data_IF_538116969490
#
_entry.id   IF_538116969490
#
_cell.length_a   1.000
_cell.length_b   1.000
_cell.length_c   1.000
_cell.angle_alpha   90.00
_cell.angle_beta   90.00
_cell.angle_gamma   90.00
#
_symmetry.space_group_name_H-M   'P 1'
#
loop_
_entity.id
_entity.type
_entity.pdbx_description
1 polymer ?
#
# COMPACT_ATOMS: atom_id res chain seq x y z
N UNK A 1 0.81 -2.93 -18.59
CA UNK A 1 0.34 -3.29 -16.91
C UNK A 1 -0.82 -2.31 -16.46
N UNK A 2 -1.43 -2.71 -16.25
CA UNK A 2 -2.32 -2.31 -15.65
C UNK A 2 -2.30 -2.88 -14.01
N UNK A 3 -2.46 -1.51 -12.88
CA UNK A 3 -2.62 -2.13 -11.53
C UNK A 3 -4.12 -2.10 -11.31
N UNK A 4 -4.49 -2.99 -10.04
CA UNK A 4 -5.50 -2.68 -9.13
C UNK A 4 -6.32 -1.46 -9.13
N UNK A 5 -7.89 -0.91 -9.86
CA UNK A 5 -8.33 -0.01 -9.41
C UNK A 5 -9.43 -0.42 -9.05
N UNK A 6 -10.38 0.20 -7.66
CA UNK A 6 -11.16 -0.19 -7.32
C UNK A 6 -12.26 1.39 -6.98
N UNK A 7 -13.60 1.31 -7.12
CA UNK A 7 -14.26 1.97 -6.47
C UNK A 7 -14.97 1.18 -5.90
N UNK A 8 -15.44 1.69 -3.86
CA UNK A 8 -15.97 0.65 -2.91
C UNK A 8 -16.95 2.65 -2.49
N UNK A 9 -18.55 1.70 -2.78
CA UNK A 9 -19.53 2.51 -1.23
C UNK A 9 -19.58 2.44 0.09
N UNK A 10 -19.23 3.03 0.53
CA UNK A 10 -19.29 3.19 1.78
C UNK A 10 -21.03 3.60 2.27
N UNK A 11 -21.12 2.89 3.55
CA UNK A 11 -23.10 3.62 4.13
C UNK A 11 -22.65 4.44 5.13
N UNK A 12 -21.71 4.85 5.79
CA UNK A 12 -21.32 5.93 6.59
C UNK A 12 -20.27 6.32 6.08
N UNK A 13 -19.60 7.92 6.63
CA UNK A 13 -18.96 8.63 6.03
C UNK A 13 -17.49 7.88 7.13
N UNK A 14 -17.77 7.69 8.29
CA UNK A 14 -16.75 7.29 8.97
C UNK A 14 -16.09 5.68 8.40
N UNK A 15 -16.76 5.03 7.97
CA UNK A 15 -16.85 3.64 7.18
C UNK A 15 -15.73 4.03 5.67
N UNK A 16 -15.95 5.09 5.06
CA UNK A 16 -15.57 5.59 4.10
C UNK A 16 -14.20 5.83 4.31
N UNK A 17 -13.63 6.89 5.14
CA UNK A 17 -12.69 7.23 5.86
C UNK A 17 -11.81 6.27 6.24
N UNK A 18 -12.09 5.39 7.51
CA UNK A 18 -11.33 3.64 7.75
C UNK A 18 -10.73 3.20 6.46
N UNK A 19 -11.93 2.98 5.34
CA UNK A 19 -11.05 2.79 4.12
C UNK A 19 -10.07 3.17 3.47
N UNK A 20 -9.83 4.65 3.53
CA UNK A 20 -8.89 5.30 2.69
C UNK A 20 -8.19 5.49 3.39
N UNK A 21 -8.31 5.52 5.03
CA UNK A 21 -6.85 5.53 5.58
C UNK A 21 -6.23 4.40 5.42
N UNK A 22 -6.65 2.92 5.36
CA UNK A 22 -6.28 1.58 5.72
C UNK A 22 -5.34 1.65 3.90
N UNK A 23 -5.97 2.23 3.34
CA UNK A 23 -5.83 2.54 1.77
C UNK A 23 -4.38 3.22 1.58
N UNK A 24 -4.08 4.09 2.11
CA UNK A 24 -2.75 4.60 2.30
C UNK A 24 -1.66 4.28 2.95
N UNK A 25 -2.38 3.64 3.65
CA UNK A 25 -1.31 2.97 4.70
C UNK A 25 -0.56 1.84 4.42
N UNK A 26 -1.30 1.23 3.21
CA UNK A 26 -1.19 -0.09 2.29
C UNK A 26 -0.35 0.45 0.61
N UNK A 27 -0.12 1.94 0.87
CA UNK A 27 0.60 2.52 0.21
C UNK A 27 -0.16 2.87 -1.08
N UNK A 28 -1.54 3.14 -1.60
CA UNK A 28 -2.05 3.20 -2.54
C UNK A 28 -2.29 4.72 -2.19
N UNK A 29 -1.47 5.56 -2.45
CA UNK A 29 -1.53 6.87 -1.94
C UNK A 29 -2.21 8.32 -3.20
N UNK A 30 -2.35 7.49 -4.26
CA UNK A 30 -3.38 7.63 -5.39
C UNK A 30 -5.43 7.66 -5.12
N UNK A 31 -5.26 6.84 -3.94
CA UNK A 31 -6.87 7.06 -3.75
C UNK A 31 -7.28 8.04 -3.18
N UNK A 32 -8.84 8.50 -3.37
CA UNK A 32 -9.65 9.64 -2.83
C UNK A 32 -10.96 9.06 -2.06
N UNK A 33 -11.59 9.83 -1.59
CA UNK A 33 -12.63 10.15 -1.24
C UNK A 33 -13.81 10.78 -1.88
N UNK A 34 -14.62 10.13 -3.04
CA UNK A 34 -16.23 11.36 -2.90
C UNK A 34 -17.18 11.46 -2.04
N UNK A 35 -17.39 12.54 -1.22
CA UNK A 35 -18.51 12.47 -0.53
C UNK A 35 -19.90 13.49 -1.55
N UNK A 36 -20.38 12.73 -1.73
CA UNK A 36 -22.06 13.52 -1.72
C UNK A 36 -23.58 13.02 -0.81
N UNK A 37 -24.64 13.99 -1.46
CA UNK A 37 -25.74 13.72 -0.14
C UNK A 37 -26.06 12.27 -0.20
N UNK A 38 -25.81 11.20 -1.17
CA UNK A 38 -26.46 10.34 -1.75
C UNK A 38 -25.84 8.86 -1.65
N UNK A 39 -24.14 8.90 -1.63
CA UNK A 39 -23.23 8.11 -1.34
C UNK A 39 -21.73 8.83 -1.08
N UNK A 40 -21.02 7.94 -0.22
CA UNK A 40 -19.90 7.94 0.04
C UNK A 40 -18.78 6.97 -0.79
N UNK A 41 -18.12 7.28 -1.57
CA UNK A 41 -17.46 6.71 -2.43
C UNK A 41 -15.62 6.74 -2.37
N UNK A 42 -15.46 5.94 -1.95
CA UNK A 42 -13.47 5.65 -2.11
C UNK A 42 -12.93 4.76 -3.10
N UNK A 43 -12.35 5.60 -4.07
CA UNK A 43 -11.82 5.14 -5.20
C UNK A 43 -10.19 5.12 -4.67
N UNK A 44 -10.05 3.90 -4.75
CA UNK A 44 -8.50 2.76 -4.23
C UNK A 44 -7.97 3.13 -6.15
N UNK A 45 -6.66 3.41 -6.14
CA UNK A 45 -5.80 3.29 -6.81
C UNK A 45 -4.00 3.36 -6.82
N UNK A 46 -3.50 2.26 -7.51
CA UNK A 46 -1.90 2.12 -7.11
C UNK A 46 -1.30 3.03 -8.07
N UNK A 47 -0.18 3.07 -7.76
CA UNK A 47 0.89 3.90 -8.49
C UNK A 47 1.45 3.24 -9.93
N UNK A 48 1.22 1.99 -9.31
CA UNK A 48 2.37 1.33 -10.47
C UNK A 48 1.74 1.40 -11.79
N UNK A 49 2.44 1.75 -13.05
CA UNK A 49 2.27 1.42 -14.27
C UNK A 49 3.70 1.17 -15.27
N UNK A 50 3.52 0.41 -16.30
CA UNK A 50 4.36 0.60 -17.31
C UNK A 50 3.44 0.64 -18.99
N UNK A 51 4.47 1.89 -19.41
CA UNK A 51 3.54 2.71 -20.60
C UNK A 51 4.61 2.42 -21.20
N UNK A 52 4.59 2.07 -22.91
CA UNK A 52 5.58 2.01 -23.35
C UNK A 52 5.09 1.84 -25.34
N UNK A 53 5.82 2.71 -26.24
CA UNK A 53 5.42 2.40 -27.58
C UNK A 53 6.24 1.64 -27.78
N UNK A 54 6.02 0.71 -28.92
CA UNK A 54 6.52 -0.58 -29.09
C UNK A 54 6.42 -0.93 -30.68
N UNK A 55 5.19 0.17 -31.41
CA UNK A 55 5.06 -0.23 -32.92
C UNK A 55 4.53 1.33 -33.10
N UNK A 56 4.23 1.53 -34.54
CA UNK A 56 3.88 2.62 -35.05
C UNK A 56 2.82 1.50 -36.47
N UNK A 57 1.89 2.47 -36.52
CA UNK A 57 1.05 2.12 -37.56
C UNK A 57 0.89 3.41 -38.68
N UNK A 58 0.69 2.92 -39.58
CA UNK A 58 1.08 4.03 -40.88
C UNK A 58 -0.10 3.97 -41.87
N UNK A 59 -0.36 4.90 -41.70
CA UNK A 59 -2.16 5.18 -41.76
C UNK A 59 -2.16 4.86 -43.50
N UNK A 60 -1.56 5.48 -44.15
CA UNK A 60 -1.71 4.68 -45.68
C UNK A 60 -1.86 3.20 -45.83
N UNK A 61 -0.85 2.54 -45.29
CA UNK A 61 -1.37 1.14 -45.57
C UNK A 61 -1.55 0.03 -44.46
N UNK A 62 -2.21 0.52 -43.27
CA UNK A 62 -2.36 0.23 -42.03
C UNK A 62 -1.36 -1.20 -41.34
N UNK A 63 0.22 -0.68 -42.21
CA UNK A 63 1.27 -2.00 -41.40
C UNK A 63 1.56 -1.41 -40.26
N UNK A 64 2.16 -2.46 -39.52
CA UNK A 64 2.60 -2.18 -38.48
C UNK A 64 4.02 -2.38 -38.76
N UNK A 65 4.64 -0.76 -38.29
CA UNK A 65 6.33 -0.54 -38.01
C UNK A 65 7.00 -0.84 -36.45
N UNK A 66 7.72 -1.68 -36.64
CA UNK A 66 8.00 -2.08 -35.32
C UNK A 66 9.18 -0.85 -34.42
N UNK A 67 8.76 -0.49 -33.97
CA UNK A 67 9.86 0.86 -33.04
C UNK A 67 10.85 0.37 -32.50
N UNK A 68 10.87 -1.07 -31.60
CA UNK A 68 12.04 -1.70 -30.93
C UNK A 68 12.63 -3.18 -31.30
N UNK A 69 13.41 -3.43 -30.94
CA UNK A 69 14.08 -4.49 -31.31
C UNK A 69 13.60 -5.73 -30.46
N UNK A 70 13.65 -7.68 -30.49
CA UNK A 70 13.09 -8.25 -30.16
C UNK A 70 13.75 -8.18 -28.22
N UNK A 71 14.95 -7.61 -28.01
CA UNK A 71 15.50 -7.94 -26.83
C UNK A 71 14.82 -6.70 -25.68
N UNK A 72 14.56 -5.65 -26.25
CA UNK A 72 13.74 -4.74 -25.83
C UNK A 72 12.02 -4.89 -25.16
N UNK A 73 11.31 -6.23 -26.67
CA UNK A 73 10.14 -6.61 -25.84
C UNK A 73 9.86 -7.49 -24.83
N UNK A 74 11.85 -8.34 -24.86
CA UNK A 74 11.34 -9.52 -23.62
C UNK A 74 11.81 -8.81 -22.44
N UNK A 75 12.31 -7.44 -22.45
CA UNK A 75 13.05 -6.67 -21.03
C UNK A 75 11.64 -6.06 -20.83
N UNK A 76 10.96 -5.58 -21.22
CA UNK A 76 9.65 -5.22 -21.33
C UNK A 76 8.71 -6.16 -20.43
N UNK A 77 8.60 -7.19 -21.18
CA UNK A 77 7.43 -8.32 -20.84
C UNK A 77 8.16 -8.53 -19.34
N UNK A 78 9.68 -8.87 -19.02
CA UNK A 78 9.86 -9.38 -17.92
C UNK A 78 9.75 -7.78 -16.29
N UNK A 79 9.60 -6.65 -17.03
CA UNK A 79 9.39 -5.87 -16.20
C UNK A 79 7.69 -5.72 -15.85
N UNK A 80 6.93 -6.11 -16.71
CA UNK A 80 5.54 -6.36 -16.94
C UNK A 80 5.38 -7.20 -15.38
N UNK A 81 5.88 -8.32 -15.84
CA UNK A 81 5.52 -9.46 -15.05
C UNK A 81 6.40 -9.56 -13.89
N UNK A 82 7.25 -8.72 -13.61
CA UNK A 82 7.74 -8.06 -11.62
C UNK A 82 6.55 -7.24 -11.13
N UNK A 83 6.22 -6.31 -12.14
CA UNK A 83 4.85 -5.41 -11.93
C UNK A 83 3.93 -6.16 -11.33
N UNK A 84 3.24 -7.11 -12.71
CA UNK A 84 2.06 -8.30 -11.61
C UNK A 84 2.63 -8.86 -10.32
N UNK A 85 3.52 -8.95 -10.06
CA UNK A 85 4.17 -9.69 -8.67
C UNK A 85 3.69 -8.48 -7.57
N UNK A 86 4.23 -7.56 -7.69
CA UNK A 86 4.19 -6.42 -6.92
C UNK A 86 2.76 -5.89 -6.91
N UNK A 87 2.29 -5.86 -7.68
CA UNK A 87 0.40 -5.78 -7.52
C UNK A 87 -0.12 -6.60 -6.92
N UNK A 88 -0.09 -8.10 -7.32
CA UNK A 88 -0.34 -9.27 -5.93
C UNK A 88 -0.51 -8.95 -4.83
N UNK A 89 0.84 -8.78 -4.25
CA UNK A 89 1.61 -8.43 -2.72
C UNK A 89 0.87 -7.65 -2.52
N UNK A 90 0.79 -6.18 -3.34
CA UNK A 90 0.04 -5.11 -2.72
C UNK A 90 -1.38 -5.12 -2.37
N UNK A 91 -1.92 -5.80 -3.37
CA UNK A 91 -3.41 -6.50 -3.27
C UNK A 91 -3.96 -7.06 -1.75
N UNK A 92 -2.96 -8.20 -1.63
CA UNK A 92 -2.81 -9.04 -0.19
C UNK A 92 -2.92 -8.64 0.59
N UNK A 93 -1.48 -7.35 0.87
CA UNK A 93 -1.88 -6.27 2.29
C UNK A 93 -3.25 -5.72 2.04
N UNK A 94 -3.59 -4.90 1.28
CA UNK A 94 -4.96 -4.45 0.89
C UNK A 94 -5.83 -5.37 1.67
N UNK A 95 -6.12 -6.36 1.06
CA UNK A 95 -7.26 -7.10 1.16
C UNK A 95 -7.02 -7.99 2.86
N UNK A 96 -5.93 -8.11 3.29
CA UNK A 96 -5.57 -8.46 4.65
C UNK A 96 -5.74 -7.22 5.89
N UNK A 97 -5.48 -6.01 5.38
CA UNK A 97 -5.44 -4.89 6.22
C UNK A 97 -7.21 -4.07 6.34
N UNK A 98 -7.89 -4.37 5.21
CA UNK A 98 -9.53 -4.34 5.40
C UNK A 98 -9.58 -5.18 6.19
N UNK A 99 -9.71 -6.73 5.96
CA UNK A 99 -9.93 -7.31 6.86
C UNK A 99 -10.02 -7.77 8.41
N UNK A 100 -8.52 -7.06 8.86
CA UNK A 100 -8.11 -6.53 10.02
C UNK A 100 -8.93 -5.17 11.04
N UNK A 101 -9.00 -3.90 10.03
CA UNK A 101 -9.38 -2.23 10.19
C UNK A 101 -10.60 -2.18 10.14
N UNK A 102 -11.36 -2.69 9.11
CA UNK A 102 -12.45 -2.93 8.54
C UNK A 102 -13.72 -3.43 8.76
N UNK A 103 -12.90 -4.67 9.40
CA UNK A 103 -14.02 -5.98 9.74
C UNK A 103 -14.07 -5.68 11.52
N UNK A 104 -13.12 -5.75 12.18
CA UNK A 104 -12.84 -5.95 13.84
C UNK A 104 -13.58 -4.92 14.47
N UNK A 105 -14.26 -5.32 15.43
CA UNK A 105 -14.74 -4.85 16.79
C UNK A 105 -14.04 -4.94 17.82
N UNK A 106 -13.66 -4.44 18.61
CA UNK A 106 -13.05 -5.11 20.40
C UNK A 106 -12.01 -6.70 20.24
N UNK A 107 -11.55 -6.41 18.88
CA UNK A 107 -10.46 -7.77 18.45
C UNK A 107 -11.51 -8.97 18.50
N UNK A 108 -12.69 -8.35 18.28
CA UNK A 108 -14.01 -9.63 17.66
C UNK A 108 -14.62 -9.39 16.40
N UNK A 109 -14.48 -10.35 15.21
CA UNK A 109 -15.40 -10.33 14.33
C UNK A 109 -16.38 -9.69 14.48
N UNK A 110 -16.39 -8.24 13.61
CA UNK A 110 -18.31 -8.25 13.32
C UNK A 110 -19.04 -9.43 12.55
N UNK A 111 -19.85 -9.19 13.69
CA UNK A 111 -21.17 -10.32 13.34
C UNK A 111 -21.20 -10.14 11.84
N UNK A 112 -21.72 -10.76 11.05
CA UNK A 112 -22.75 -10.22 10.03
C UNK A 112 -24.12 -10.36 10.67
N UNK A 113 -25.07 -9.48 10.51
CA UNK A 113 -26.26 -9.68 11.51
C UNK A 113 -27.46 -10.38 10.60
N UNK A 114 -26.91 -10.87 9.38
CA UNK A 114 -27.58 -11.55 7.79
C UNK A 114 -26.82 -13.03 7.59
N UNK A 115 -26.03 -13.18 8.63
CA UNK A 115 -25.41 -14.89 8.49
C UNK A 115 -24.70 -15.12 6.81
N UNK A 116 -24.63 -13.84 5.85
CA UNK A 116 -24.34 -14.57 4.52
C UNK A 116 -23.06 -14.02 4.53
N UNK A 117 -22.10 -13.80 5.01
CA UNK A 117 -20.43 -13.90 4.54
C UNK A 117 -19.53 -15.19 5.59
N UNK A 118 -19.77 -16.42 4.79
CA UNK A 118 -19.04 -17.24 5.71
C UNK A 118 -17.91 -17.75 5.16
N UNK A 119 -16.69 -16.83 6.50
CA UNK A 119 -15.30 -17.16 6.41
C UNK A 119 -14.58 -15.91 6.92
N UNK A 120 -14.94 -15.48 8.28
CA UNK A 120 -14.03 -14.72 8.87
C UNK A 120 -12.80 -15.15 9.57
N UNK A 121 -11.59 -14.23 9.50
CA UNK A 121 -10.48 -14.61 9.26
C UNK A 121 -9.67 -15.64 9.11
N UNK A 122 -8.60 -15.48 8.48
CA UNK A 122 -7.23 -16.72 8.52
C UNK A 122 -7.15 -16.44 9.90
N UNK A 123 -6.42 -17.43 10.47
CA UNK A 123 -5.07 -17.28 11.76
C UNK A 123 -3.86 -16.03 11.71
N UNK A 124 -3.60 -16.37 10.28
CA UNK A 124 -2.59 -15.00 9.83
C UNK A 124 -2.77 -13.85 10.37
N UNK A 125 -4.19 -13.35 10.15
CA UNK A 125 -4.36 -11.81 9.74
C UNK A 125 -5.37 -11.39 11.38
N UNK A 126 -5.08 -12.27 12.39
CA UNK A 126 -5.44 -11.65 13.73
C UNK A 126 -4.39 -11.64 14.48
N UNK A 127 -2.91 -12.08 13.98
CA UNK A 127 -1.92 -11.44 14.48
C UNK A 127 -1.19 -10.12 13.65
N UNK A 128 -2.02 -9.92 12.40
CA UNK A 128 -1.28 -8.77 11.79
C UNK A 128 -2.00 -7.12 12.42
N UNK A 129 -2.97 -8.01 12.71
CA UNK A 129 -3.60 -6.57 13.55
C UNK A 129 -3.31 -6.13 15.42
N UNK A 130 -3.14 -7.28 16.23
CA UNK A 130 -1.82 -7.26 17.18
C UNK A 130 -0.73 -6.50 17.01
N UNK A 131 -0.40 -6.61 15.87
CA UNK A 131 1.21 -5.97 15.52
C UNK A 131 0.85 -4.29 14.80
N UNK A 132 -0.31 -3.95 14.13
CA UNK A 132 -0.34 -2.76 13.29
C UNK A 132 -0.54 -1.90 14.63
N UNK A 133 -1.23 -2.36 15.71
CA UNK A 133 -1.61 -1.02 16.66
C UNK A 133 -0.24 -0.80 17.53
N UNK A 134 1.36 -0.03 16.38
CA UNK A 134 1.84 0.59 17.35
C UNK A 134 0.89 2.45 17.10
N UNK A 135 0.94 2.69 18.10
CA UNK A 135 0.37 4.18 18.17
C UNK A 135 0.88 5.50 17.69
N UNK A 136 0.99 6.25 16.97
CA UNK A 136 1.85 7.48 16.76
C UNK A 136 2.74 8.08 17.71
N UNK A 137 2.00 7.67 18.93
CA UNK A 137 2.40 8.39 20.58
C UNK A 137 3.54 7.06 20.67
N UNK A 138 3.33 5.46 20.97
CA UNK A 138 4.03 4.45 21.02
C UNK A 138 5.70 4.70 19.99
N UNK A 139 5.21 5.17 18.95
CA UNK A 139 6.02 4.91 17.87
C UNK A 139 6.96 6.57 17.88
N UNK A 140 6.59 7.56 19.14
CA UNK A 140 7.61 8.38 19.09
C UNK A 140 8.50 8.38 20.39
N UNK A 141 7.51 7.91 21.02
CA UNK A 141 8.29 7.09 22.47
C UNK A 141 9.03 6.01 22.25
N UNK A 142 9.12 4.97 21.64
CA UNK A 142 10.15 3.88 20.63
C UNK A 142 11.64 4.92 19.99
N UNK A 143 11.30 5.97 19.39
CA UNK A 143 12.45 6.50 18.25
C UNK A 143 13.31 7.32 19.21
N UNK A 144 12.60 8.30 20.69
CA UNK A 144 13.39 8.49 21.80
C UNK A 144 14.04 8.06 22.64
N UNK A 145 13.54 6.61 23.06
CA UNK A 145 14.43 5.72 23.77
C UNK A 145 15.10 5.12 22.97
N UNK A 146 15.57 4.77 21.57
CA UNK A 146 16.23 4.26 20.64
C UNK A 146 17.37 5.57 20.67
N UNK A 147 17.22 6.62 20.43
CA UNK A 147 17.87 7.83 20.21
C UNK A 147 18.62 8.52 22.00
N UNK A 148 17.74 7.66 22.67
CA UNK A 148 18.42 8.19 24.06
C UNK A 148 19.64 7.49 24.77
N UNK A 149 19.39 6.09 24.29
CA UNK A 149 20.73 5.13 24.00
C UNK A 149 21.53 4.64 23.05
N UNK A 150 20.90 5.72 21.90
CA UNK A 150 22.38 5.78 21.04
C UNK A 150 23.00 6.71 21.73
N UNK A 151 22.67 7.61 22.05
CA UNK A 151 23.08 9.12 22.81
C UNK A 151 24.07 8.76 24.30
N UNK A 152 23.85 7.59 24.68
CA UNK A 152 24.07 6.71 26.21
C UNK A 152 25.72 5.99 25.87
N UNK A 153 25.34 4.99 24.54
CA UNK A 153 26.28 4.09 23.96
C UNK A 153 27.83 4.90 23.58
N UNK A 154 27.32 6.13 23.01
CA UNK A 154 28.16 7.19 22.44
C UNK A 154 28.77 7.97 23.68
N UNK A 155 28.35 7.74 24.80
CA UNK A 155 28.85 8.42 25.61
C UNK A 155 29.73 7.70 26.44
N UNK A 156 28.82 6.30 26.66
CA UNK A 156 30.36 5.46 27.29
C UNK A 156 31.40 5.18 26.43
N UNK A 157 31.14 5.23 25.07
CA UNK A 157 32.40 4.48 23.96
C UNK A 157 33.99 5.45 24.04
N UNK A 158 33.13 6.13 24.56
CA UNK A 158 34.39 7.82 25.08
C UNK A 158 35.03 8.22 23.77
N UNK A 159 34.23 8.46 22.51
CA UNK A 159 34.43 9.18 21.31
C UNK A 159 34.33 10.48 21.41
N UNK A 160 34.60 11.77 21.70
CA UNK A 160 34.37 12.99 21.69
C UNK A 160 34.64 13.48 19.98
N UNK A 161 33.41 13.99 19.32
CA UNK A 161 33.66 14.24 17.92
C UNK A 161 34.16 15.63 17.53
N UNK A 162 35.27 16.15 18.04
CA UNK A 162 36.00 17.45 18.13
C UNK A 162 37.42 17.18 17.62
N UNK A 163 37.70 16.53 17.19
CA UNK A 163 38.98 16.50 16.03
C UNK A 163 38.44 16.30 14.43
N UNK A 164 37.76 16.29 14.18
CA UNK A 164 37.72 16.59 12.38
C UNK A 164 37.47 17.86 11.65
N UNK A 165 37.97 19.00 11.89
CA UNK A 165 37.74 20.41 11.77
C UNK A 165 39.15 21.56 11.53
N UNK A 166 40.64 20.88 11.49
CA UNK A 166 41.78 21.82 11.01
C UNK A 166 42.75 20.66 10.66
N UNK A 167 42.85 20.83 8.90
CA UNK A 167 44.02 21.23 8.36
C UNK A 167 43.48 20.99 6.49
#
# INVERSE_FOLDING_TARGET
FEPLVVHVQARTLEAAQRLLTVALACGYRNSGLVVSPKRYMVAIRSSLRIDAPIATVTTATKTICPLVDRAYLSLLVNLSNRKFADNQQAMARLHRAIQAQCFLVDGRPRASADGQYPDFPDRSVLAFAQNAQESKEERRIRKQKEGLLRQQQMRNDGSSPDELGKV
#
